data_IF_687882421835
#
_entry.id   IF_687882421835
#
_cell.length_a   1.000
_cell.length_b   1.000
_cell.length_c   1.000
_cell.angle_alpha   90.00
_cell.angle_beta   90.00
_cell.angle_gamma   90.00
#
_symmetry.space_group_name_H-M   'P 1'
#
loop_
_entity.id
_entity.type
_entity.pdbx_description
1 polymer ?
#
# COMPACT_ATOMS: atom_id res chain seq x y z
N UNK A 1 -13.54 97.55 -5.92
CA UNK A 1 -12.87 96.88 -5.58
C UNK A 1 -11.16 96.97 -6.17
N UNK A 2 -11.19 96.99 -7.51
CA UNK A 2 -9.95 97.15 -8.20
C UNK A 2 -9.30 97.94 -8.36
N UNK A 3 -9.57 99.21 -8.14
CA UNK A 3 -9.31 100.58 -8.35
C UNK A 3 -8.25 100.83 -7.12
N UNK A 4 -9.00 100.74 -5.86
CA UNK A 4 -8.14 100.94 -4.97
C UNK A 4 -6.12 100.32 -4.72
N UNK A 5 -6.00 98.80 -4.97
CA UNK A 5 -5.35 98.44 -5.05
C UNK A 5 -4.34 98.56 -6.84
N UNK A 6 -4.49 99.76 -7.17
CA UNK A 6 -4.04 100.21 -8.56
C UNK A 6 -2.85 101.49 -7.76
N UNK A 7 -3.77 102.69 -7.02
CA UNK A 7 -3.63 103.45 -6.51
C UNK A 7 -2.17 103.01 -4.88
N UNK A 8 -2.57 102.19 -4.61
CA UNK A 8 -1.41 101.65 -3.38
C UNK A 8 -0.17 100.98 -4.47
N UNK A 9 -0.35 100.32 -5.40
CA UNK A 9 0.54 100.32 -5.86
C UNK A 9 1.94 101.23 -6.73
N UNK A 10 1.27 102.60 -6.89
CA UNK A 10 1.78 103.42 -7.49
C UNK A 10 2.41 104.49 -6.50
N UNK A 11 2.30 104.12 -5.00
CA UNK A 11 2.87 105.08 -3.96
C UNK A 11 4.24 104.27 -3.25
N UNK A 12 4.38 103.36 -3.68
CA UNK A 12 5.75 102.15 -3.13
C UNK A 12 7.03 103.02 -3.69
N UNK A 13 7.76 103.49 -2.71
CA UNK A 13 8.87 103.78 -2.99
C UNK A 13 9.66 103.43 -3.63
N UNK A 14 10.71 103.77 -5.02
CA UNK A 14 11.50 103.76 -5.83
C UNK A 14 12.19 102.38 -5.35
N UNK A 15 12.81 102.53 -3.83
CA UNK A 15 13.34 101.17 -3.42
C UNK A 15 12.61 100.10 -3.09
N UNK A 16 11.60 100.17 -2.70
CA UNK A 16 10.27 99.05 -2.05
C UNK A 16 9.87 98.28 -3.95
N UNK A 17 9.96 99.19 -5.20
CA UNK A 17 10.01 98.65 -6.70
C UNK A 17 10.77 97.61 -6.90
N UNK A 18 12.10 98.39 -6.78
CA UNK A 18 13.63 97.21 -6.97
C UNK A 18 13.44 96.15 -5.83
N UNK A 19 13.04 96.32 -4.85
CA UNK A 19 12.67 95.10 -3.90
C UNK A 19 12.06 93.95 -4.25
N UNK A 20 10.73 94.41 -4.39
CA UNK A 20 9.60 94.08 -5.08
C UNK A 20 10.05 93.11 -6.59
N UNK A 21 10.51 93.82 -7.41
CA UNK A 21 10.94 93.14 -8.47
C UNK A 21 12.31 91.89 -8.53
N UNK A 22 12.60 92.27 -7.63
CA UNK A 22 13.95 91.30 -7.15
C UNK A 22 13.51 90.17 -6.50
N UNK A 23 12.71 90.46 -5.20
CA UNK A 23 12.12 89.03 -5.00
C UNK A 23 10.96 88.36 -5.77
N UNK A 24 10.31 89.34 -7.37
CA UNK A 24 9.55 88.24 -8.09
C UNK A 24 10.52 87.66 -8.72
N UNK A 25 11.66 88.13 -9.20
CA UNK A 25 12.83 87.55 -10.22
C UNK A 25 13.68 86.22 -9.67
N UNK A 26 13.31 86.31 -8.22
CA UNK A 26 14.22 85.42 -7.54
C UNK A 26 13.57 83.77 -6.95
N UNK A 27 11.91 84.65 -7.30
CA UNK A 27 11.17 83.79 -6.73
C UNK A 27 10.98 82.73 -8.73
N UNK A 28 10.73 83.35 -9.85
CA UNK A 28 10.78 82.76 -10.65
C UNK A 28 11.86 81.87 -11.14
N UNK A 29 13.37 82.58 -10.89
CA UNK A 29 13.98 81.15 -11.24
C UNK A 29 14.49 80.26 -10.15
N UNK A 30 13.58 80.25 -8.70
CA UNK A 30 13.41 79.13 -7.81
C UNK A 30 12.34 78.55 -8.29
N UNK A 31 11.59 78.47 -8.99
CA UNK A 31 10.29 77.84 -9.67
C UNK A 31 11.01 77.30 -10.97
N UNK A 32 11.36 77.77 -11.55
CA UNK A 32 12.18 77.04 -12.88
C UNK A 32 13.05 76.14 -12.52
N UNK A 33 13.88 76.72 -11.51
CA UNK A 33 15.17 75.53 -10.46
C UNK A 33 14.60 74.70 -10.47
N UNK A 34 13.22 74.56 -9.65
CA UNK A 34 12.72 73.59 -8.98
C UNK A 34 12.29 72.76 -9.98
N UNK A 35 11.28 73.47 -11.40
CA UNK A 35 10.77 72.49 -12.10
C UNK A 35 11.94 71.74 -12.93
N UNK A 36 13.10 72.67 -13.75
CA UNK A 36 14.04 72.05 -14.24
C UNK A 36 14.72 70.72 -13.32
N UNK A 37 14.51 70.76 -11.66
CA UNK A 37 14.93 69.41 -11.30
C UNK A 37 13.79 68.57 -11.12
N UNK A 38 12.79 69.11 -10.96
CA UNK A 38 11.26 67.93 -11.33
C UNK A 38 11.51 67.24 -12.48
N UNK A 39 12.02 67.88 -14.20
CA UNK A 39 11.79 67.03 -15.30
C UNK A 39 12.84 66.38 -15.56
N UNK A 40 14.69 66.68 -14.42
CA UNK A 40 15.18 65.66 -14.86
C UNK A 40 15.35 64.81 -13.86
N UNK A 41 14.65 64.55 -12.83
CA UNK A 41 14.37 63.25 -12.51
C UNK A 41 13.31 62.40 -13.18
N UNK A 42 13.78 60.88 -12.94
CA UNK A 42 13.70 59.83 -14.04
C UNK A 42 13.06 59.00 -12.61
N UNK A 43 11.60 58.04 -12.41
CA UNK A 43 11.31 57.39 -11.79
C UNK A 43 11.76 55.74 -12.44
N UNK A 44 12.26 54.75 -11.96
CA UNK A 44 13.17 53.56 -12.13
C UNK A 44 12.21 52.63 -11.27
N UNK A 45 11.89 51.49 -11.99
CA UNK A 45 11.27 50.29 -11.39
C UNK A 45 12.73 49.35 -11.21
N UNK A 46 13.17 48.95 -10.78
CA UNK A 46 14.27 48.13 -10.43
C UNK A 46 13.65 46.84 -9.34
N UNK A 47 13.92 45.31 -10.28
CA UNK A 47 13.42 44.12 -9.88
C UNK A 47 14.63 43.01 -9.81
N UNK A 48 14.96 43.14 -8.66
CA UNK A 48 16.30 41.98 -8.33
C UNK A 48 15.78 40.88 -8.12
N UNK A 49 16.14 40.00 -9.16
CA UNK A 49 15.73 38.36 -8.57
C UNK A 49 13.93 38.56 -8.47
N UNK A 50 14.16 37.61 -7.47
CA UNK A 50 12.58 37.13 -7.12
C UNK A 50 12.25 38.60 -5.90
N UNK A 51 13.19 39.32 -5.76
CA UNK A 51 13.04 40.51 -4.99
C UNK A 51 11.18 41.34 -5.30
N UNK A 52 10.64 41.99 -4.86
CA UNK A 52 9.93 43.06 -5.14
C UNK A 52 9.83 44.03 -6.12
N UNK A 53 9.11 44.73 -6.39
CA UNK A 53 9.76 45.78 -7.21
C UNK A 53 9.84 47.07 -6.52
N UNK A 54 10.86 47.79 -6.73
CA UNK A 54 11.63 48.96 -6.24
C UNK A 54 11.66 49.73 -7.16
N UNK A 55 10.76 50.77 -6.28
CA UNK A 55 10.60 52.35 -7.27
C UNK A 55 12.04 53.28 -6.74
N UNK A 56 12.47 53.69 -7.48
CA UNK A 56 13.79 54.63 -7.30
C UNK A 56 13.56 55.93 -8.10
N UNK A 57 13.40 57.24 -7.45
CA UNK A 57 13.36 58.33 -7.92
C UNK A 57 15.12 58.77 -8.34
N UNK A 58 15.74 59.14 -9.60
CA UNK A 58 17.36 59.35 -9.93
C UNK A 58 17.37 60.42 -10.79
N UNK A 59 18.61 60.91 -10.55
CA UNK A 59 19.27 62.35 -11.56
C UNK A 59 20.12 61.51 -12.13
N UNK A 60 20.82 59.98 -11.92
CA UNK A 60 21.61 59.15 -12.32
C UNK A 60 21.11 59.21 -14.23
N UNK A 61 22.33 58.88 -14.98
CA UNK A 61 22.59 58.90 -16.75
C UNK A 61 21.97 57.76 -17.15
N UNK A 62 23.41 56.74 -16.72
CA UNK A 62 23.20 55.47 -16.80
C UNK A 62 22.68 53.90 -15.51
N UNK A 63 22.48 52.94 -16.48
CA UNK A 63 21.91 51.88 -15.26
C UNK A 63 22.90 51.71 -14.48
N UNK A 64 24.66 51.62 -15.21
CA UNK A 64 25.30 50.80 -13.91
C UNK A 64 25.14 51.88 -12.54
N UNK A 65 25.29 53.15 -13.32
CA UNK A 65 25.24 54.53 -11.77
C UNK A 65 24.27 54.00 -10.86
N UNK A 66 22.96 53.61 -11.85
CA UNK A 66 21.98 53.48 -10.30
C UNK A 66 22.14 52.12 -9.60
N UNK A 67 22.42 51.39 -10.43
CA UNK A 67 22.58 49.90 -9.82
C UNK A 67 24.09 50.09 -8.46
N UNK A 68 24.87 50.81 -8.91
CA UNK A 68 26.20 51.41 -7.77
C UNK A 68 25.29 52.17 -6.52
N UNK A 69 24.53 53.07 -6.80
CA UNK A 69 23.79 53.55 -5.76
C UNK A 69 22.98 53.25 -5.03
N UNK A 70 22.48 51.98 -5.42
CA UNK A 70 21.61 51.22 -5.15
C UNK A 70 22.28 49.86 -4.08
N UNK A 71 23.43 50.03 -4.59
CA UNK A 71 24.22 49.00 -3.76
C UNK A 71 24.14 47.44 -4.14
N UNK A 72 23.38 47.34 -5.64
CA UNK A 72 23.88 45.93 -6.48
C UNK A 72 24.28 45.79 -7.53
N UNK A 73 25.20 44.48 -7.14
CA UNK A 73 26.48 43.98 -7.56
C UNK A 73 26.34 43.17 -8.36
N UNK A 74 26.13 42.78 -9.64
CA UNK A 74 26.28 41.78 -10.59
C UNK A 74 27.21 40.56 -10.61
N UNK A 75 26.71 39.23 -10.20
CA UNK A 75 27.37 38.68 -10.07
C UNK A 75 27.97 38.25 -11.81
N UNK A 76 29.22 37.62 -11.49
CA UNK A 76 29.51 36.91 -13.21
C UNK A 76 29.22 35.95 -13.90
N UNK A 77 27.58 35.86 -13.72
CA UNK A 77 26.66 34.81 -14.18
C UNK A 77 24.79 35.66 -14.60
N UNK A 78 25.68 36.60 -13.61
CA UNK A 78 23.75 37.26 -13.39
C UNK A 78 23.71 37.68 -15.24
N UNK A 79 22.48 37.86 -15.64
CA UNK A 79 21.89 38.69 -16.52
C UNK A 79 20.95 39.72 -16.00
N UNK A 80 20.74 40.85 -17.32
CA UNK A 80 19.64 42.06 -16.97
C UNK A 80 19.42 42.39 -18.63
N UNK A 81 18.09 42.93 -18.15
CA UNK A 81 17.23 42.98 -19.29
C UNK A 81 17.75 44.17 -20.43
N UNK A 82 18.88 45.18 -19.59
CA UNK A 82 19.11 46.35 -20.29
C UNK A 82 20.69 46.53 -19.81
N UNK A 83 21.46 47.07 -20.78
CA UNK A 83 23.22 47.12 -20.50
C UNK A 83 23.37 48.21 -19.31
N UNK A 84 24.27 47.99 -18.48
CA UNK A 84 24.67 48.99 -17.90
C UNK A 84 25.23 50.06 -18.23
N UNK A 85 25.54 50.33 -19.27
CA UNK A 85 25.85 51.46 -20.15
C UNK A 85 24.38 52.24 -20.95
N UNK A 86 23.34 51.72 -20.86
CA UNK A 86 22.41 52.05 -21.06
C UNK A 86 21.44 53.15 -20.67
N UNK A 87 20.99 54.57 -21.12
CA UNK A 87 21.01 55.66 -20.96
C UNK A 87 19.48 55.47 -19.91
N UNK A 88 19.34 55.78 -19.11
CA UNK A 88 18.36 55.89 -18.24
C UNK A 88 16.82 56.38 -18.54
N UNK A 89 16.19 56.27 -18.73
CA UNK A 89 14.78 56.97 -19.38
C UNK A 89 13.68 56.67 -18.08
N UNK A 90 12.72 57.95 -18.25
CA UNK A 90 11.92 57.80 -17.06
C UNK A 90 11.05 56.74 -17.40
N UNK A 91 10.08 55.94 -16.01
CA UNK A 91 9.36 54.52 -16.10
C UNK A 91 10.39 53.37 -17.04
N UNK A 92 11.89 53.62 -16.84
CA UNK A 92 12.33 52.34 -17.00
C UNK A 92 12.59 51.37 -16.17
N UNK A 93 11.98 49.93 -16.62
CA UNK A 93 12.15 49.00 -15.72
C UNK A 93 13.45 48.13 -16.06
N UNK A 94 14.17 48.09 -14.79
CA UNK A 94 15.67 46.93 -14.80
C UNK A 94 15.35 45.94 -13.85
N UNK A 95 15.18 44.73 -14.34
CA UNK A 95 15.17 43.39 -14.49
C UNK A 95 16.65 42.90 -14.24
N UNK A 96 16.67 42.22 -12.99
CA UNK A 96 17.79 41.81 -12.71
C UNK A 96 17.66 39.54 -12.52
N UNK A 97 18.27 39.14 -13.33
CA UNK A 97 18.19 37.68 -12.59
C UNK A 97 19.29 37.09 -12.27
N UNK A 98 19.27 37.11 -11.58
CA UNK A 98 20.24 36.38 -10.47
C UNK A 98 20.41 34.97 -11.02
N UNK A 99 21.90 34.36 -11.00
CA UNK A 99 22.42 33.48 -11.31
C UNK A 99 22.25 32.64 -9.53
N UNK A 100 22.08 31.48 -9.96
CA UNK A 100 22.32 30.41 -8.86
C UNK A 100 22.73 28.65 -8.71
N UNK A 101 23.58 28.28 -8.08
CA UNK A 101 23.57 26.88 -8.33
C UNK A 101 22.19 26.05 -8.50
N UNK A 102 22.09 25.34 -9.41
CA UNK A 102 21.20 24.50 -9.42
C UNK A 102 21.68 22.76 -9.93
N UNK A 103 21.16 22.08 -8.98
CA UNK A 103 21.70 20.61 -8.75
C UNK A 103 20.68 19.83 -9.55
N UNK A 104 21.40 19.05 -10.30
CA UNK A 104 20.50 17.86 -11.05
C UNK A 104 20.93 16.81 -11.07
N UNK A 105 20.12 15.64 -10.43
CA UNK A 105 20.03 14.22 -10.39
C UNK A 105 19.55 13.44 -11.48
N UNK A 106 20.24 12.76 -12.36
CA UNK A 106 19.83 11.95 -13.42
C UNK A 106 20.42 10.92 -13.35
N UNK A 107 19.85 9.67 -13.51
CA UNK A 107 20.43 7.94 -13.61
C UNK A 107 21.60 7.88 -12.75
N UNK A 108 21.02 8.63 -11.34
CA UNK A 108 22.00 8.20 -10.03
C UNK A 108 23.09 8.87 -9.76
N UNK A 109 23.23 9.90 -11.30
CA UNK A 109 24.63 10.97 -11.05
C UNK A 109 23.96 12.07 -10.18
N UNK A 110 24.95 12.76 -9.64
CA UNK A 110 24.56 14.42 -9.34
C UNK A 110 25.06 15.23 -9.94
N UNK A 111 24.64 16.55 -10.60
CA UNK A 111 25.56 17.68 -10.98
C UNK A 111 25.29 19.13 -10.85
N UNK A 112 26.03 20.07 -10.75
CA UNK A 112 25.73 21.18 -10.02
C UNK A 112 26.29 22.22 -11.04
N UNK A 113 25.55 22.50 -11.52
CA UNK A 113 26.10 23.92 -12.68
C UNK A 113 25.19 25.69 -11.98
N UNK A 114 26.18 26.31 -12.27
CA UNK A 114 25.22 27.85 -12.25
C UNK A 114 24.01 28.09 -13.55
N UNK A 115 22.96 28.45 -13.10
CA UNK A 115 21.80 28.63 -14.33
C UNK A 115 21.40 30.14 -14.35
N UNK A 116 21.12 30.82 -14.92
CA UNK A 116 20.23 31.99 -15.54
C UNK A 116 19.27 31.70 -16.27
N UNK A 117 18.06 32.60 -15.80
CA UNK A 117 16.50 32.59 -16.62
C UNK A 117 15.93 31.10 -17.61
N UNK A 118 16.53 30.02 -16.82
CA UNK A 118 15.98 29.00 -17.84
C UNK A 118 14.76 28.25 -16.75
N UNK A 119 14.40 27.47 -17.41
CA UNK A 119 13.31 26.02 -17.07
C UNK A 119 13.95 25.08 -16.57
N UNK A 120 13.96 24.08 -15.75
CA UNK A 120 13.88 23.32 -15.65
C UNK A 120 15.02 22.30 -16.46
N UNK A 121 13.94 21.79 -17.76
CA UNK A 121 13.75 21.49 -18.96
C UNK A 121 15.35 22.10 -20.05
N UNK A 122 15.39 23.52 -20.37
CA UNK A 122 16.64 23.96 -20.43
C UNK A 122 17.68 23.66 -20.15
N UNK A 123 18.07 23.74 -18.45
CA UNK A 123 18.75 23.10 -17.67
C UNK A 123 19.34 21.51 -18.20
N UNK A 124 18.32 20.40 -17.90
CA UNK A 124 18.30 19.17 -18.22
C UNK A 124 19.41 19.16 -19.92
N UNK A 125 18.60 19.62 -20.94
CA UNK A 125 19.54 20.14 -22.22
C UNK A 125 20.35 20.41 -22.56
N UNK A 126 21.14 21.19 -21.67
CA UNK A 126 22.24 21.93 -21.51
C UNK A 126 23.42 20.93 -21.41
N UNK A 127 22.96 20.38 -19.89
CA UNK A 127 23.67 19.10 -19.77
C UNK A 127 23.87 18.17 -20.45
N UNK A 128 23.17 17.46 -21.80
CA UNK A 128 22.85 16.85 -22.65
C UNK A 128 22.18 15.41 -22.41
N UNK A 129 21.19 16.22 -20.77
CA UNK A 129 20.44 14.91 -21.22
C UNK A 129 19.10 15.40 -21.60
N UNK A 130 18.77 14.16 -23.16
CA UNK A 130 17.26 13.66 -23.63
C UNK A 130 16.67 13.19 -22.73
N UNK A 131 14.73 13.69 -22.82
CA UNK A 131 13.70 13.12 -22.05
C UNK A 131 12.80 13.04 -23.04
N UNK A 132 11.80 12.00 -22.51
CA UNK A 132 10.73 12.18 -23.32
C UNK A 132 9.84 12.48 -22.35
N UNK A 133 8.32 12.21 -23.13
CA UNK A 133 6.98 12.70 -22.27
C UNK A 133 7.10 11.77 -20.92
N UNK A 134 7.15 10.49 -20.93
CA UNK A 134 6.81 9.67 -20.29
C UNK A 134 7.65 9.69 -18.71
N UNK A 135 9.05 10.36 -19.52
CA UNK A 135 9.74 10.19 -18.17
C UNK A 135 9.49 11.41 -17.11
N UNK A 136 9.88 11.59 -15.99
CA UNK A 136 9.27 12.10 -14.78
C UNK A 136 10.19 12.84 -14.46
N UNK A 137 10.27 14.57 -14.48
CA UNK A 137 10.75 15.27 -13.94
C UNK A 137 10.16 16.19 -12.74
N UNK A 138 11.08 16.36 -12.41
CA UNK A 138 11.07 16.98 -10.74
C UNK A 138 11.93 18.40 -10.12
N UNK A 139 11.47 19.61 -10.09
CA UNK A 139 10.10 19.81 -10.75
C UNK A 139 9.80 19.78 -12.36
N UNK A 140 8.40 20.63 -12.74
CA UNK A 140 8.33 19.67 -13.76
C UNK A 140 9.32 20.98 -15.11
N UNK A 141 9.20 19.90 -16.24
CA UNK A 141 10.32 20.35 -17.40
C UNK A 141 10.38 22.44 -17.80
N UNK A 142 8.85 22.29 -17.47
CA UNK A 142 8.52 24.35 -18.09
C UNK A 142 8.40 25.02 -16.60
N UNK A 143 8.69 24.55 -15.91
CA UNK A 143 8.59 25.27 -14.36
C UNK A 143 9.91 26.24 -14.51
N UNK A 144 9.43 27.19 -14.56
CA UNK A 144 10.88 28.28 -14.15
C UNK A 144 11.68 28.20 -13.17
N UNK A 145 13.02 27.89 -12.76
CA UNK A 145 13.94 28.28 -12.01
C UNK A 145 13.70 28.82 -10.56
N UNK A 146 14.12 28.11 -9.84
CA UNK A 146 14.52 29.33 -8.24
C UNK A 146 15.51 29.00 -7.48
N UNK A 147 15.96 29.44 -6.77
CA UNK A 147 17.28 30.33 -6.03
C UNK A 147 17.78 28.57 -5.66
N UNK A 148 17.28 27.29 -5.11
CA UNK A 148 17.52 26.26 -4.31
C UNK A 148 17.12 24.86 -5.37
N UNK A 149 16.51 25.01 -6.63
CA UNK A 149 16.03 23.78 -7.13
C UNK A 149 16.63 22.87 -7.12
N UNK A 150 16.31 21.87 -6.60
CA UNK A 150 16.67 20.01 -6.92
C UNK A 150 16.39 20.09 -7.95
N UNK A 151 16.58 19.49 -9.33
CA UNK A 151 16.31 18.80 -10.45
C UNK A 151 16.27 17.60 -10.19
N UNK A 152 15.21 16.60 -10.66
CA UNK A 152 15.05 15.25 -10.49
C UNK A 152 15.12 14.36 -11.88
N UNK A 153 15.90 13.59 -12.96
CA UNK A 153 15.06 13.39 -13.79
C UNK A 153 15.11 11.45 -13.75
N UNK A 154 14.11 11.49 -14.06
CA UNK A 154 13.65 9.47 -14.05
C UNK A 154 13.71 8.96 -15.24
N UNK A 155 14.43 8.40 -16.08
CA UNK A 155 14.00 8.13 -17.24
C UNK A 155 13.14 6.66 -16.81
N UNK A 156 11.85 6.76 -18.06
CA UNK A 156 10.76 5.71 -17.96
C UNK A 156 11.09 5.12 -19.63
N UNK A 157 11.22 3.30 -19.44
CA UNK A 157 11.39 3.00 -20.59
C UNK A 157 9.93 1.82 -20.34
N UNK A 158 9.35 1.63 -21.49
CA UNK A 158 8.40 0.27 -21.35
C UNK A 158 9.07 -0.46 -22.45
N UNK A 159 9.02 -2.03 -21.93
CA UNK A 159 9.00 -3.05 -22.71
C UNK A 159 7.91 -4.08 -22.77
N UNK A 160 7.73 -4.55 -23.39
CA UNK A 160 6.62 -6.07 -23.59
C UNK A 160 7.79 -7.12 -24.31
N UNK A 161 7.74 -7.85 -23.12
CA UNK A 161 8.32 -9.36 -23.85
C UNK A 161 7.56 -10.27 -23.14
N UNK A 162 7.77 -11.65 -24.20
CA UNK A 162 7.36 -12.29 -24.67
C UNK A 162 7.77 -13.76 -24.04
N UNK A 163 7.64 -14.41 -23.23
CA UNK A 163 8.41 -15.71 -22.81
C UNK A 163 6.90 -16.75 -22.47
N UNK A 164 8.05 -18.01 -22.22
CA UNK A 164 7.29 -19.14 -22.71
C UNK A 164 7.94 -19.65 -21.05
N UNK A 165 6.60 -20.03 -20.53
CA UNK A 165 6.58 -20.80 -19.25
C UNK A 165 5.96 -21.97 -19.43
N UNK A 166 6.38 -22.57 -18.53
CA UNK A 166 6.23 -24.33 -18.27
C UNK A 166 4.56 -24.16 -17.35
N UNK A 167 3.87 -25.24 -17.89
CA UNK A 167 2.43 -25.94 -16.66
C UNK A 167 2.58 -27.00 -16.73
N UNK A 168 2.56 -26.73 -14.80
CA UNK A 168 3.12 -28.35 -14.28
C UNK A 168 1.76 -29.18 -14.95
N UNK A 169 1.84 -30.67 -14.60
CA UNK A 169 0.82 -31.07 -15.08
C UNK A 169 0.37 -32.01 -13.18
N UNK A 170 -0.77 -32.27 -13.18
CA UNK A 170 -1.81 -32.76 -11.87
C UNK A 170 -1.41 -33.92 -12.35
N UNK A 171 -1.46 -34.46 -10.91
CA UNK A 171 -1.25 -35.90 -10.19
C UNK A 171 -2.58 -36.43 -9.63
N UNK A 172 -3.76 -37.56 -10.49
CA UNK A 172 -4.77 -37.24 -10.35
C UNK A 172 -4.51 -39.51 -10.05
N UNK A 173 -5.09 -39.80 -8.64
CA UNK A 173 -5.18 -41.26 -8.38
C UNK A 173 -6.25 -41.50 -8.59
N UNK A 174 -6.90 -42.82 -9.52
CA UNK A 174 -8.00 -43.65 -9.72
C UNK A 174 -8.05 -44.77 -9.10
N UNK A 175 -9.21 -45.30 -7.98
CA UNK A 175 -9.67 -46.18 -7.71
C UNK A 175 -10.03 -47.57 -8.18
N UNK A 176 -9.10 -48.75 -8.75
CA UNK A 176 -9.03 -50.18 -9.38
C UNK A 176 -9.27 -50.51 -8.86
N UNK A 177 -10.38 -51.24 -8.42
CA UNK A 177 -10.83 -52.92 -7.51
C UNK A 177 -10.25 -54.05 -7.75
N UNK A 178 -9.54 -54.14 -9.32
CA UNK A 178 -9.39 -55.15 -9.74
C UNK A 178 -7.53 -55.20 -9.06
N UNK A 179 -7.00 -54.26 -8.87
CA UNK A 179 -6.13 -53.87 -8.47
C UNK A 179 -5.84 -54.49 -6.49
N UNK A 180 -4.87 -55.19 -6.42
CA UNK A 180 -4.45 -55.18 -4.77
C UNK A 180 -4.54 -54.59 -4.18
N UNK A 181 -5.45 -54.80 -2.87
CA UNK A 181 -5.58 -53.40 -1.55
C UNK A 181 -3.76 -52.65 -1.41
N UNK A 182 -3.69 -51.59 -1.35
CA UNK A 182 -2.98 -51.09 -1.02
C UNK A 182 -1.74 -51.16 -2.53
N UNK A 183 -1.55 -51.32 -3.26
CA UNK A 183 -1.06 -51.62 -4.68
C UNK A 183 -1.26 -50.74 -5.20
N UNK A 184 -0.16 -49.98 -6.30
CA UNK A 184 -0.42 -48.47 -7.16
C UNK A 184 0.27 -49.04 -8.68
N UNK A 185 -0.66 -48.39 -9.64
CA UNK A 185 -0.34 -48.29 -11.22
C UNK A 185 -0.21 -47.36 -11.65
N UNK A 186 1.32 -47.07 -12.35
CA UNK A 186 0.97 -46.10 -13.25
C UNK A 186 0.30 -46.47 -14.93
N UNK A 187 -0.94 -45.92 -15.32
CA UNK A 187 -1.56 -45.63 -15.93
C UNK A 187 -1.00 -45.15 -17.04
N UNK A 188 -0.59 -43.36 -16.82
CA UNK A 188 -0.79 -42.14 -17.62
C UNK A 188 0.55 -41.36 -16.93
N UNK A 189 1.52 -41.16 -17.52
CA UNK A 189 2.62 -40.82 -17.51
C UNK A 189 2.47 -39.08 -17.22
N UNK A 190 2.51 -37.92 -16.68
CA UNK A 190 2.31 -36.94 -16.51
C UNK A 190 3.23 -35.97 -17.35
N UNK A 191 3.10 -34.97 -18.42
CA UNK A 191 3.19 -34.31 -19.49
C UNK A 191 3.35 -32.41 -18.93
N UNK A 192 4.22 -31.72 -18.99
CA UNK A 192 4.04 -30.35 -18.48
C UNK A 192 3.32 -29.77 -19.96
N UNK A 193 2.71 -28.39 -19.89
CA UNK A 193 2.34 -28.04 -20.59
C UNK A 193 2.83 -26.82 -21.08
N UNK A 194 3.11 -26.20 -21.74
CA UNK A 194 3.41 -24.80 -22.24
C UNK A 194 2.17 -23.70 -22.09
N UNK A 195 2.71 -22.52 -21.92
CA UNK A 195 2.18 -21.19 -22.30
C UNK A 195 3.09 -19.94 -22.84
N UNK A 196 2.89 -19.26 -23.56
CA UNK A 196 3.23 -17.96 -24.07
C UNK A 196 2.69 -17.12 -23.26
N UNK A 197 3.65 -16.25 -21.99
CA UNK A 197 3.36 -14.69 -21.76
C UNK A 197 3.89 -13.66 -22.44
N UNK A 198 2.61 -12.81 -22.45
CA UNK A 198 3.58 -11.41 -22.68
C UNK A 198 3.29 -10.22 -21.73
N UNK A 199 4.72 -10.26 -20.98
CA UNK A 199 4.60 -9.25 -20.05
C UNK A 199 4.94 -7.87 -20.17
N UNK A 200 4.39 -6.84 -19.60
CA UNK A 200 4.49 -5.30 -19.98
C UNK A 200 5.12 -5.29 -18.74
N UNK A 201 7.01 -4.86 -19.13
CA UNK A 201 7.91 -4.82 -17.91
C UNK A 201 8.38 -3.03 -18.17
N UNK A 202 8.16 -2.08 -16.78
CA UNK A 202 8.41 -0.62 -16.61
C UNK A 202 9.83 -0.57 -16.21
N UNK A 203 10.84 0.10 -16.57
CA UNK A 203 12.14 0.20 -16.23
C UNK A 203 12.15 2.00 -15.69
N UNK A 204 12.80 2.17 -14.55
CA UNK A 204 13.23 3.43 -14.33
C UNK A 204 14.65 3.69 -14.11
N UNK A 205 15.29 4.30 -14.99
CA UNK A 205 16.74 4.87 -14.56
C UNK A 205 17.49 2.96 -15.33
N UNK A 206 16.61 2.58 -15.92
CA UNK A 206 17.15 1.13 -16.18
C UNK A 206 16.97 0.05 -15.13
N UNK A 207 16.65 0.24 -14.33
CA UNK A 207 16.47 -0.88 -13.21
C UNK A 207 14.89 -1.27 -13.86
N UNK A 208 14.20 -2.57 -13.31
CA UNK A 208 12.70 -2.91 -13.08
C UNK A 208 12.18 -2.49 -12.30
N UNK A 209 11.15 -1.89 -12.58
CA UNK A 209 10.41 -1.18 -10.99
C UNK A 209 9.12 -2.24 -11.20
N UNK A 210 8.22 -2.22 -12.18
CA UNK A 210 7.11 -3.13 -12.35
C UNK A 210 7.36 -4.71 -13.78
N UNK A 211 6.16 -5.74 -13.12
CA UNK A 211 6.33 -6.48 -14.49
C UNK A 211 4.41 -6.77 -14.34
N UNK A 212 4.06 -6.80 -15.60
CA UNK A 212 2.24 -7.10 -15.61
C UNK A 212 2.63 -8.06 -16.54
N UNK A 213 1.51 -9.11 -16.32
CA UNK A 213 1.30 -9.86 -17.32
C UNK A 213 -0.27 -9.36 -18.64
N UNK A 214 0.22 -9.11 -19.76
CA UNK A 214 -0.93 -8.33 -20.42
C UNK A 214 -1.43 -9.18 -21.56
N UNK A 215 -1.11 -10.21 -21.71
CA UNK A 215 -1.72 -11.91 -22.49
C UNK A 215 -0.76 -13.00 -22.11
N UNK A 216 -2.04 -14.14 -22.02
CA UNK A 216 -1.53 -15.17 -21.70
C UNK A 216 -2.23 -16.21 -22.74
N UNK A 217 -1.30 -17.28 -23.36
CA UNK A 217 -1.83 -18.38 -24.55
C UNK A 217 -1.03 -19.52 -23.97
N UNK A 218 -2.04 -20.29 -23.99
CA UNK A 218 -1.84 -21.75 -23.58
C UNK A 218 -1.45 -22.43 -24.85
N UNK A 219 0.06 -22.91 -25.10
CA UNK A 219 0.39 -23.38 -26.32
C UNK A 219 0.40 -24.87 -26.19
N UNK A 220 0.44 -25.52 -25.62
CA UNK A 220 0.18 -26.93 -25.07
C UNK A 220 -0.56 -26.97 -23.61
N UNK A 221 -1.35 -27.66 -24.07
CA UNK A 221 -2.05 -28.44 -22.66
C UNK A 221 -1.67 -29.36 -21.76
N UNK A 222 -1.40 -29.10 -20.38
CA UNK A 222 -0.84 -30.14 -19.66
C UNK A 222 -1.38 -31.26 -19.27
N UNK A 223 -0.74 -32.24 -19.13
CA UNK A 223 -1.54 -34.03 -19.49
C UNK A 223 -1.38 -34.22 -18.12
N UNK A 224 -2.39 -34.73 -17.17
CA UNK A 224 -2.23 -34.81 -16.47
C UNK A 224 -1.76 -36.14 -15.63
N UNK A 225 -0.78 -36.68 -15.15
CA UNK A 225 -0.28 -37.78 -14.72
C UNK A 225 -1.42 -38.67 -14.15
N UNK A 226 -1.86 -40.10 -14.19
CA UNK A 226 -2.86 -40.97 -13.63
C UNK A 226 -2.20 -42.19 -13.12
N UNK A 227 -2.50 -42.17 -12.18
CA UNK A 227 -2.67 -43.38 -10.94
C UNK A 227 -3.29 -44.11 -10.65
N UNK A 228 -3.30 -45.73 -10.97
CA UNK A 228 -4.30 -46.12 -10.50
C UNK A 228 -4.01 -46.75 -9.16
N UNK A 229 -5.17 -46.54 -7.86
CA UNK A 229 -4.35 -47.82 -6.74
C UNK A 229 -5.59 -48.47 -6.51
N UNK A 230 -5.17 -49.64 -5.50
CA UNK A 230 -6.19 -50.78 -5.22
C UNK A 230 -7.04 -50.22 -4.00
N UNK A 231 -8.15 -50.60 -3.81
CA UNK A 231 -9.34 -50.39 -2.70
C UNK A 231 -8.69 -50.74 -1.05
N UNK A 232 -8.84 -49.61 -0.70
CA UNK A 232 -8.08 -49.62 0.69
C UNK A 232 -8.94 -50.71 1.54
N UNK A 233 -7.68 -51.81 1.97
CA UNK A 233 -8.39 -52.90 3.40
C UNK A 233 -9.17 -52.05 4.12
N UNK A 234 -10.29 -52.57 4.65
CA UNK A 234 -11.47 -52.13 5.51
C UNK A 234 -10.61 -53.06 6.75
N UNK A 235 -10.07 -52.01 8.25
CA UNK A 235 -9.79 -52.64 9.10
C UNK A 235 -10.97 -53.66 9.79
N UNK A 236 -10.98 -55.06 9.83
CA UNK A 236 -11.51 -55.71 10.41
C UNK A 236 -11.05 -55.35 12.19
N UNK A 237 -11.83 -55.05 12.85
CA UNK A 237 -11.66 -55.17 14.40
C UNK A 237 -12.03 -56.06 14.88
N UNK A 238 -10.93 -56.99 15.88
CA UNK A 238 -11.74 -57.31 16.57
C UNK A 238 -12.48 -57.18 18.13
N UNK A 239 -13.92 -57.12 18.27
CA UNK A 239 -14.72 -56.39 19.08
C UNK A 239 -14.81 -57.92 20.30
N UNK A 240 -14.66 -57.60 21.30
CA UNK A 240 -14.72 -58.57 22.56
C UNK A 240 -15.98 -58.04 23.03
N UNK A 241 -17.07 -58.81 23.16
CA UNK A 241 -18.37 -58.55 23.42
C UNK A 241 -18.78 -60.07 24.55
N UNK A 242 -19.45 -59.68 25.70
CA UNK A 242 -20.18 -60.71 26.77
C UNK A 242 -21.22 -59.91 26.43
N UNK A 243 -22.44 -61.07 26.63
CA UNK A 243 -23.73 -61.15 26.54
C UNK A 243 -24.49 -60.33 27.83
N UNK A 244 -25.90 -60.57 27.84
CA UNK A 244 -26.77 -59.34 28.86
C UNK A 244 -26.46 -59.79 30.04
N UNK A 245 -26.49 -58.99 31.07
CA UNK A 245 -26.47 -58.85 32.21
C UNK A 245 -27.15 -57.99 33.08
N UNK A 246 -26.28 -57.57 34.49
CA UNK A 246 -26.54 -56.37 34.81
C UNK A 246 -24.72 -55.44 35.50
N UNK A 247 -25.47 -54.07 35.57
CA UNK A 247 -24.02 -53.92 35.99
C UNK A 247 -24.30 -52.68 37.30
N UNK A 248 -23.38 -52.76 38.53
CA UNK A 248 -24.01 -52.73 39.33
C UNK A 248 -23.39 -50.57 39.24
N UNK A 249 -24.24 -49.33 39.93
CA UNK A 249 -23.51 -48.23 39.82
C UNK A 249 -24.33 -48.02 40.86
N UNK A 250 -22.70 -46.79 41.53
CA UNK A 250 -22.92 -46.20 42.74
C UNK A 250 -23.92 -44.96 42.77
N UNK A 251 -24.41 -44.55 41.87
CA UNK A 251 -25.92 -43.25 41.47
C UNK A 251 -27.00 -43.96 41.13
N UNK A 252 -26.99 -45.26 40.46
CA UNK A 252 -28.40 -45.40 39.51
C UNK A 252 -28.66 -46.74 39.68
N UNK A 253 -28.09 -47.44 40.68
CA UNK A 253 -28.39 -48.81 40.87
C UNK A 253 -28.49 -49.88 40.08
N UNK A 254 -28.59 -51.13 40.04
CA UNK A 254 -28.41 -52.41 39.20
C UNK A 254 -29.29 -51.82 38.05
N UNK A 255 -28.22 -52.16 36.98
CA UNK A 255 -29.12 -51.78 35.00
C UNK A 255 -28.51 -52.89 34.68
N UNK A 256 -29.61 -52.65 34.02
CA UNK A 256 -29.88 -54.31 32.98
C UNK A 256 -29.02 -54.17 31.61
N UNK A 257 -28.37 -54.86 31.01
CA UNK A 257 -27.52 -54.48 29.43
C UNK A 257 -27.96 -55.79 28.76
N UNK A 258 -28.02 -55.38 27.73
CA UNK A 258 -27.92 -56.61 26.78
C UNK A 258 -26.75 -57.01 25.98
N UNK A 259 -25.81 -56.25 25.84
CA UNK A 259 -24.26 -56.39 25.36
C UNK A 259 -23.56 -55.87 26.09
N UNK A 260 -21.77 -56.15 26.51
CA UNK A 260 -21.08 -55.29 26.75
C UNK A 260 -20.02 -55.26 25.79
N UNK A 261 -19.40 -54.53 25.26
CA UNK A 261 -18.18 -54.01 24.60
C UNK A 261 -17.01 -53.50 25.06
N UNK A 262 -15.71 -54.05 24.73
CA UNK A 262 -14.77 -53.57 25.29
C UNK A 262 -14.17 -52.51 24.29
N UNK A 263 -13.76 -51.53 23.59
CA UNK A 263 -13.66 -50.20 22.59
C UNK A 263 -12.62 -49.42 23.29
N UNK A 264 -11.94 -48.83 22.27
CA UNK A 264 -11.09 -47.78 22.62
C UNK A 264 -11.37 -46.26 22.37
N UNK A 265 -12.01 -45.51 23.58
CA UNK A 265 -12.21 -44.77 23.99
C UNK A 265 -11.19 -43.47 23.65
N UNK A 266 -11.63 -42.51 23.06
CA UNK A 266 -10.70 -41.43 22.63
C UNK A 266 -12.31 -39.55 23.36
N UNK A 267 -11.62 -38.93 23.38
CA UNK A 267 -12.77 -37.53 24.02
C UNK A 267 -12.41 -36.48 23.00
N UNK A 268 -13.67 -35.91 23.07
CA UNK A 268 -13.87 -34.70 22.12
C UNK A 268 -14.47 -33.44 23.08
N UNK A 269 -14.51 -32.59 22.72
CA UNK A 269 -16.01 -31.53 23.32
C UNK A 269 -16.43 -31.07 21.96
N UNK A 270 -17.43 -29.90 22.11
CA UNK A 270 -18.38 -29.31 20.79
C UNK A 270 -17.30 -28.23 19.98
N UNK A 271 -16.00 -27.93 20.51
CA UNK A 271 -14.91 -27.11 19.67
C UNK A 271 -14.49 -27.60 18.69
N UNK A 272 -14.47 -29.19 19.01
CA UNK A 272 -13.53 -29.85 17.98
C UNK A 272 -14.12 -30.43 17.19
N UNK A 273 -15.19 -29.91 16.75
CA UNK A 273 -16.36 -30.04 15.40
C UNK A 273 -15.35 -29.74 14.16
N UNK A 274 -14.70 -29.06 13.93
CA UNK A 274 -13.90 -28.21 12.99
C UNK A 274 -15.09 -27.23 12.27
N UNK A 275 -16.00 -26.75 13.25
CA UNK A 275 -16.80 -25.50 13.14
C UNK A 275 -16.85 -24.52 13.58
N UNK A 276 -16.89 -22.99 13.69
CA UNK A 276 -16.90 -21.72 14.30
C UNK A 276 -17.82 -22.00 15.38
N UNK A 277 -18.06 -21.36 16.47
CA UNK A 277 -18.85 -21.06 17.44
C UNK A 277 -20.30 -20.43 16.68
N UNK A 278 -20.00 -19.75 15.85
CA UNK A 278 -21.14 -19.22 15.12
C UNK A 278 -21.69 -20.01 13.62
N UNK A 279 -21.42 -20.86 13.70
CA UNK A 279 -22.02 -21.63 12.55
C UNK A 279 -22.80 -22.63 13.16
N UNK A 280 -24.53 -22.56 12.24
CA UNK A 280 -25.62 -23.08 12.46
C UNK A 280 -25.58 -24.69 13.17
N UNK A 281 -24.71 -25.38 12.54
CA UNK A 281 -23.84 -26.56 12.80
C UNK A 281 -23.34 -26.88 13.61
N UNK A 282 -22.84 -25.73 14.56
CA UNK A 282 -21.76 -26.05 15.47
C UNK A 282 -22.33 -27.32 16.71
N UNK A 283 -21.28 -27.85 17.14
CA UNK A 283 -22.04 -28.88 18.16
C UNK A 283 -23.05 -29.70 17.88
N UNK A 284 -23.42 -29.73 16.31
CA UNK A 284 -24.44 -30.56 16.10
C UNK A 284 -23.98 -31.89 15.97
N UNK A 285 -24.78 -32.79 16.54
CA UNK A 285 -24.06 -34.49 16.38
C UNK A 285 -25.16 -34.97 14.91
N UNK A 286 -24.51 -36.08 14.26
CA UNK A 286 -25.40 -36.88 13.43
C UNK A 286 -26.89 -37.21 13.72
N UNK A 287 -27.56 -37.47 14.89
CA UNK A 287 -28.76 -37.69 14.92
C UNK A 287 -29.57 -36.22 15.01
N UNK A 288 -28.47 -34.87 15.25
CA UNK A 288 -29.30 -33.53 15.33
C UNK A 288 -29.58 -33.06 16.58
N UNK A 289 -29.03 -34.08 17.65
CA UNK A 289 -28.89 -34.20 19.17
C UNK A 289 -27.34 -32.71 19.26
N UNK A 290 -27.53 -31.54 20.34
CA UNK A 290 -26.19 -30.87 20.87
C UNK A 290 -25.33 -32.01 21.60
N UNK A 291 -23.80 -31.81 20.96
CA UNK A 291 -22.75 -32.53 21.42
C UNK A 291 -23.02 -31.66 22.87
N UNK A 292 -22.51 -32.21 24.09
CA UNK A 292 -22.55 -32.50 24.94
C UNK A 292 -22.09 -33.37 26.06
N UNK A 293 -21.95 -33.31 27.41
CA UNK A 293 -21.76 -34.59 27.98
C UNK A 293 -22.79 -35.46 28.14
N UNK A 294 -22.35 -36.74 27.95
CA UNK A 294 -23.53 -37.84 28.09
C UNK A 294 -24.03 -38.23 26.38
N UNK A 295 -23.37 -37.34 25.35
CA UNK A 295 -23.83 -37.92 23.87
C UNK A 295 -22.19 -38.15 23.64
N UNK A 296 -22.10 -39.61 22.80
CA UNK A 296 -21.16 -40.00 22.06
C UNK A 296 -20.97 -40.61 20.96
N UNK A 297 -20.06 -40.12 20.07
CA UNK A 297 -19.74 -40.79 18.85
C UNK A 297 -19.19 -42.64 18.78
N UNK A 298 -20.25 -43.15 17.76
CA UNK A 298 -20.20 -44.71 17.69
C UNK A 298 -20.20 -44.99 16.02
N UNK A 299 -19.38 -45.77 15.85
CA UNK A 299 -19.82 -46.87 14.80
C UNK A 299 -21.27 -47.69 14.23
N UNK A 300 -22.26 -46.88 14.06
CA UNK A 300 -23.38 -47.19 13.75
C UNK A 300 -23.37 -49.16 13.46
N UNK A 301 -22.29 -49.27 12.71
CA UNK A 301 -22.09 -50.81 12.81
C UNK A 301 -22.52 -51.92 13.39
N UNK A 302 -21.60 -51.11 14.81
CA UNK A 302 -21.27 -51.77 15.82
C UNK A 302 -22.11 -51.58 17.05
N UNK A 303 -22.49 -50.50 17.57
CA UNK A 303 -23.27 -49.65 17.86
C UNK A 303 -24.26 -49.19 17.48
N UNK A 304 -25.63 -49.41 17.18
CA UNK A 304 -26.37 -48.44 16.56
C UNK A 304 -27.13 -47.26 17.39
N UNK A 305 -26.94 -46.12 16.58
CA UNK A 305 -27.49 -44.85 16.86
C UNK A 305 -28.94 -44.76 17.78
N UNK A 306 -28.97 -44.02 18.84
CA UNK A 306 -30.24 -43.96 19.62
C UNK A 306 -29.93 -44.86 20.71
N UNK A 307 -28.83 -45.99 21.03
CA UNK A 307 -28.38 -46.58 22.25
C UNK A 307 -28.52 -45.96 23.00
N UNK A 308 -28.88 -46.38 24.66
CA UNK A 308 -28.28 -45.89 25.72
C UNK A 308 -27.81 -46.72 26.30
N UNK A 309 -26.14 -46.08 26.52
CA UNK A 309 -24.54 -46.67 27.32
C UNK A 309 -24.76 -46.79 28.35
N UNK A 310 -24.00 -47.32 29.02
CA UNK A 310 -23.47 -46.99 30.41
C UNK A 310 -21.64 -47.44 30.10
N UNK A 311 -20.84 -46.58 30.73
CA UNK A 311 -19.48 -46.33 30.32
C UNK A 311 -18.34 -46.01 31.57
N UNK A 312 -18.01 -47.29 31.29
CA UNK A 312 -16.47 -46.92 32.40
C UNK A 312 -15.58 -47.81 31.76
N UNK A 313 -14.17 -46.89 32.14
CA UNK A 313 -13.10 -47.99 31.88
C UNK A 313 -13.11 -49.25 32.35
N UNK A 314 -12.14 -50.01 31.82
CA UNK A 314 -11.81 -51.22 31.98
C UNK A 314 -11.58 -51.87 32.95
N UNK A 315 -10.98 -51.45 33.81
CA UNK A 315 -9.80 -51.12 34.85
C UNK A 315 -11.18 -50.66 35.75
N UNK A 316 -11.66 -50.34 35.56
CA UNK A 316 -12.83 -49.72 36.77
C UNK A 316 -12.55 -48.43 37.41
N UNK A 317 -11.05 -47.86 36.66
CA UNK A 317 -10.28 -46.53 37.63
C UNK A 317 -11.56 -45.36 36.89
N UNK A 318 -12.04 -45.09 35.99
CA UNK A 318 -13.26 -44.09 35.59
C UNK A 318 -14.38 -44.44 35.29
N UNK A 319 -15.52 -43.98 35.66
CA UNK A 319 -16.65 -44.41 35.64
C UNK A 319 -17.15 -42.61 34.39
N UNK A 320 -17.84 -42.94 33.28
CA UNK A 320 -18.24 -41.83 32.25
C UNK A 320 -19.53 -41.58 32.46
N UNK A 321 -20.18 -42.95 33.16
CA UNK A 321 -21.79 -42.75 33.29
C UNK A 321 -22.97 -43.15 32.05
N UNK A 322 -24.09 -42.53 32.31
CA UNK A 322 -25.12 -42.65 31.24
C UNK A 322 -24.50 -41.85 29.88
N UNK A 323 -24.53 -43.07 28.91
CA UNK A 323 -24.98 -41.71 28.06
C UNK A 323 -25.77 -42.42 26.73
N UNK A 324 -25.81 -41.58 25.19
CA UNK A 324 -26.64 -41.96 24.01
C UNK A 324 -25.38 -42.17 23.41
N UNK A 325 -25.55 -43.00 22.46
CA UNK A 325 -25.06 -43.28 21.01
C UNK A 325 -25.94 -42.18 19.94
N UNK A 326 -25.06 -41.21 19.73
CA UNK A 326 -25.95 -39.53 19.16
C UNK A 326 -24.91 -39.27 17.96
N UNK A 327 -24.09 -39.69 17.63
CA UNK A 327 -23.18 -39.09 16.74
C UNK A 327 -22.06 -39.90 16.04
N UNK A 328 -21.65 -39.42 14.99
CA UNK A 328 -20.68 -40.81 14.19
C UNK A 328 -19.15 -39.63 14.01
N UNK A 329 -18.25 -40.30 14.05
CA UNK A 329 -16.99 -39.66 13.19
C UNK A 329 -16.51 -40.35 12.45
N UNK A 330 -15.64 -39.55 11.33
CA UNK A 330 -15.02 -40.80 10.09
C UNK A 330 -13.82 -41.77 10.62
N UNK A 331 -12.95 -41.03 12.02
CA UNK A 331 -11.96 -41.73 12.39
C UNK A 331 -12.74 -42.73 13.36
N UNK A 332 -14.09 -42.72 14.14
CA UNK A 332 -14.36 -43.77 14.55
C UNK A 332 -15.51 -44.68 13.94
N UNK A 333 -14.60 -45.88 13.97
CA UNK A 333 -14.83 -46.83 13.41
C UNK A 333 -14.50 -48.47 13.85
N UNK A 334 -15.17 -49.22 14.13
CA UNK A 334 -14.92 -50.39 14.54
C UNK A 334 -14.51 -50.54 15.79
N UNK A 335 -14.01 -51.20 16.88
CA UNK A 335 -13.49 -51.19 18.20
C UNK A 335 -13.58 -49.83 18.40
N UNK A 336 -13.96 -48.60 18.34
CA UNK A 336 -13.79 -47.22 18.53
C UNK A 336 -14.78 -46.66 19.53
N UNK A 337 -14.88 -45.52 20.00
CA UNK A 337 -15.81 -45.03 20.88
C UNK A 337 -15.27 -43.48 21.03
N UNK A 338 -16.31 -42.51 21.07
CA UNK A 338 -15.68 -40.78 21.29
C UNK A 338 -16.99 -40.47 22.10
N UNK A 339 -15.98 -40.18 23.40
CA UNK A 339 -16.92 -39.38 24.79
C UNK A 339 -17.20 -38.29 24.82
N UNK A 340 -17.91 -37.46 24.62
CA UNK A 340 -18.04 -36.06 24.62
C UNK A 340 -17.79 -35.46 26.00
N UNK A 341 -17.17 -34.25 26.04
CA UNK A 341 -17.33 -33.78 26.97
C UNK A 341 -17.58 -32.33 26.69
N UNK A 342 -18.50 -31.49 28.23
CA UNK A 342 -18.55 -30.02 27.69
C UNK A 342 -17.51 -29.16 27.73
N UNK A 343 -16.21 -29.36 28.66
CA UNK A 343 -15.60 -28.38 28.16
C UNK A 343 -14.02 -29.39 27.34
N UNK A 344 -13.11 -28.34 26.73
CA UNK A 344 -11.79 -28.92 26.44
C UNK A 344 -11.28 -29.66 27.15
N UNK A 345 -10.95 -29.07 28.48
CA UNK A 345 -9.95 -29.66 29.49
C UNK A 345 -10.04 -30.96 30.08
N UNK A 346 -11.53 -31.21 30.06
CA UNK A 346 -11.97 -32.19 30.67
C UNK A 346 -12.27 -33.39 29.82
N UNK A 347 -12.38 -33.42 28.36
CA UNK A 347 -11.86 -34.35 27.04
C UNK A 347 -10.38 -35.00 27.43
N UNK A 348 -9.30 -33.18 27.58
CA UNK A 348 -7.87 -33.59 27.30
C UNK A 348 -7.38 -34.79 28.72
N UNK A 349 -8.05 -34.49 30.39
CA UNK A 349 -8.05 -34.86 31.33
C UNK A 349 -8.36 -36.71 31.19
N UNK A 350 -9.94 -36.82 30.36
CA UNK A 350 -9.59 -38.11 29.94
C UNK A 350 -8.95 -38.81 29.08
N UNK A 351 -7.91 -38.26 27.97
CA UNK A 351 -7.43 -38.89 26.88
C UNK A 351 -7.66 -40.36 26.00
N UNK A 352 -6.94 -40.90 26.36
CA UNK A 352 -6.87 -42.32 25.12
C UNK A 352 -6.94 -43.23 26.23
N UNK A 353 -8.13 -44.24 26.25
CA UNK A 353 -7.81 -45.49 27.21
C UNK A 353 -9.06 -46.61 26.87
N UNK A 354 -8.71 -48.09 27.14
CA UNK A 354 -10.01 -48.92 27.14
C UNK A 354 -11.13 -48.82 27.97
N UNK A 355 -12.41 -49.10 27.50
CA UNK A 355 -13.46 -48.85 28.12
C UNK A 355 -14.50 -50.11 27.87
N UNK A 356 -15.36 -50.24 29.26
CA UNK A 356 -16.67 -51.38 28.83
C UNK A 356 -17.81 -50.31 28.78
N UNK A 357 -18.36 -50.34 27.46
CA UNK A 357 -19.74 -49.97 27.09
C UNK A 357 -20.38 -50.61 26.97
N UNK A 358 -21.32 -50.95 27.76
CA UNK A 358 -22.73 -51.75 28.60
C UNK A 358 -23.59 -50.91 27.38
N UNK A 359 -24.58 -51.90 26.82
CA UNK A 359 -25.57 -51.36 26.34
C UNK A 359 -26.81 -51.59 26.99
N UNK A 360 -27.48 -50.66 27.50
CA UNK A 360 -28.57 -50.43 28.22
C UNK A 360 -29.67 -51.57 27.28
N UNK A 361 -31.00 -51.82 28.36
CA UNK A 361 -31.90 -52.36 27.91
C UNK A 361 -33.01 -50.85 27.85
#
# INVERSE_FOLDING_TARGET
MLNGLKDRMLNISSSAKKIILASSSAALVLIVAICAVCICAKQIVIVDGDASEKEVITFKRYVGEILDEEGIVLGTHDDINVSDEEKLRDGMKIEIYRAYPVTVTAMGESRTLIATRRTVGAVLTELGYEFKETDRITPAADQKLAEFDEITLVTVDEKTVDVVEEIPYESKERVNKALASGARKLVQKGVTGEKAVSYKIVYEDGVEVSRETVKEEIKVQPIAQIREVGPKKAASYKIASAGAGTVQTSRSGSLAYSKVLTLNATAYDASSCGKSPSHPAYGITATGRRAGYGVVAVDPSVIPLGSKLYIESADGSYVYGTAIAADTGGAIKGARIDLCYDTRAEAIRFGRRSVKVYVLK
#
